data_IF_373393224912
#
_entry.id   IF_373393224912
#
_cell.length_a   1.000
_cell.length_b   1.000
_cell.length_c   1.000
_cell.angle_alpha   90.00
_cell.angle_beta   90.00
_cell.angle_gamma   90.00
#
_symmetry.space_group_name_H-M   'P 1'
#
loop_
_entity.id
_entity.type
_entity.pdbx_description
1 polymer ?
#
# COMPACT_ATOMS: atom_id res chain seq x y z
N UNK A 1 2.34 5.73 -7.33
CA UNK A 1 1.45 5.30 -7.77
C UNK A 1 1.15 7.14 -8.10
N UNK A 2 1.52 7.95 -8.60
CA UNK A 2 1.78 9.38 -8.20
C UNK A 2 0.77 10.30 -8.37
N UNK A 3 -0.27 9.50 -9.59
CA UNK A 3 -1.30 9.86 -9.92
C UNK A 3 -2.39 9.94 -9.30
N UNK A 4 -2.18 9.12 -8.20
CA UNK A 4 -3.36 8.98 -7.00
C UNK A 4 -3.07 9.63 -5.61
N UNK A 5 -4.64 10.41 -5.32
CA UNK A 5 -4.79 11.31 -4.38
C UNK A 5 -4.39 10.40 -2.54
N UNK A 6 -4.23 11.25 -2.02
CA UNK A 6 -3.29 9.85 -0.76
C UNK A 6 -4.78 9.69 -0.36
N UNK A 7 -5.86 9.53 -0.02
CA UNK A 7 -7.02 9.12 0.40
C UNK A 7 -7.05 8.10 -0.71
N UNK A 8 -7.01 8.00 -2.37
CA UNK A 8 -7.24 6.83 -3.20
C UNK A 8 -6.48 6.04 -2.54
N UNK A 9 -5.04 5.83 -2.74
CA UNK A 9 -3.76 5.54 -2.38
C UNK A 9 -3.62 4.46 -1.18
N UNK A 10 -4.21 5.22 -0.22
CA UNK A 10 -4.74 4.40 1.22
C UNK A 10 -5.66 3.98 1.03
N UNK A 11 -6.92 4.04 0.01
CA UNK A 11 -7.95 3.09 0.04
C UNK A 11 -7.87 1.64 -0.36
N UNK A 12 -6.55 2.25 -1.59
CA UNK A 12 -6.42 0.98 -2.81
C UNK A 12 -5.72 -0.12 -1.73
N UNK A 13 -4.77 0.67 -0.90
CA UNK A 13 -3.62 -0.05 -0.42
C UNK A 13 -4.88 -1.23 1.08
N UNK A 14 -5.64 -0.47 2.08
CA UNK A 14 -6.14 -0.85 2.72
C UNK A 14 -6.85 -1.83 2.24
N UNK A 15 -7.52 -1.82 1.43
CA UNK A 15 -8.86 -2.90 0.25
C UNK A 15 -8.06 -4.13 -0.74
N UNK A 16 -6.83 -4.11 -1.11
CA UNK A 16 -5.45 -5.18 -1.78
C UNK A 16 -5.80 -6.38 -0.28
N UNK A 17 -4.88 -5.19 0.94
CA UNK A 17 -4.45 -6.05 2.03
C UNK A 17 -5.90 -6.86 2.68
N UNK A 18 -6.73 -6.42 2.58
CA UNK A 18 -7.97 -7.15 3.63
C UNK A 18 -8.43 -7.68 2.61
N UNK A 19 -7.97 -8.32 1.24
CA UNK A 19 -8.78 -9.61 0.37
C UNK A 19 -7.58 -10.30 -0.03
N UNK A 20 -6.36 -9.94 0.19
CA UNK A 20 -4.76 -11.11 0.41
C UNK A 20 -5.11 -11.74 1.94
N UNK A 21 -5.03 -10.90 3.08
CA UNK A 21 -5.34 -11.35 4.30
C UNK A 21 -6.55 -12.68 4.62
N UNK A 22 -7.73 -12.28 3.94
CA UNK A 22 -9.06 -13.17 3.63
C UNK A 22 -8.54 -14.61 2.80
N UNK A 23 -7.95 -13.98 2.14
CA UNK A 23 -7.28 -15.43 1.30
C UNK A 23 -6.05 -16.37 1.92
N UNK A 24 -5.31 -15.38 2.39
CA UNK A 24 -3.88 -16.33 3.02
C UNK A 24 -3.50 -16.17 4.57
N UNK A 25 -4.78 -15.80 5.29
CA UNK A 25 -5.23 -15.45 6.57
C UNK A 25 -3.99 -14.76 7.15
N UNK A 26 -3.24 -14.35 6.70
CA UNK A 26 -2.16 -13.54 7.27
C UNK A 26 -2.08 -12.05 6.65
N UNK A 27 -1.60 -10.61 7.25
CA UNK A 27 -1.77 -9.07 7.01
C UNK A 27 -0.24 -9.16 6.28
N UNK A 28 -0.24 -8.74 4.63
CA UNK A 28 0.85 -8.23 4.23
C UNK A 28 1.34 -7.61 5.15
N UNK A 29 3.43 -6.95 5.17
CA UNK A 29 3.86 -6.34 5.47
C UNK A 29 4.31 -5.80 4.45
N UNK A 30 4.47 -6.30 3.30
CA UNK A 30 5.60 -5.79 1.97
C UNK A 30 4.67 -5.32 0.80
N UNK A 31 4.98 -4.16 0.67
CA UNK A 31 4.34 -3.21 -0.75
C UNK A 31 4.79 -3.26 -1.89
N UNK A 32 4.67 -3.30 -2.71
CA UNK A 32 5.55 -3.52 -4.04
C UNK A 32 4.69 -2.02 -5.03
N UNK A 33 5.23 -0.65 -5.47
CA UNK A 33 4.64 -0.25 -6.61
C UNK A 33 5.08 -0.59 -8.06
N UNK A 34 3.66 -0.45 -8.15
CA UNK A 34 3.32 -0.81 -9.96
C UNK A 34 4.20 -0.24 -10.96
N UNK A 35 5.06 -0.27 -11.78
CA UNK A 35 5.72 -0.01 -12.50
C UNK A 35 7.34 0.38 -11.75
N UNK A 36 7.11 0.22 -10.07
CA UNK A 36 8.57 1.03 -9.27
C UNK A 36 8.38 2.28 -9.23
N UNK A 37 7.12 3.19 -9.37
CA UNK A 37 6.84 4.84 -9.61
C UNK A 37 5.87 4.69 -7.92
N UNK A 38 7.24 5.33 -7.13
CA UNK A 38 6.29 5.83 -6.34
C UNK A 38 6.70 7.35 -5.47
N UNK A 39 5.81 8.62 -4.66
CA UNK A 39 6.55 9.56 -4.07
C UNK A 39 7.02 9.52 -2.42
N UNK A 40 7.72 10.34 -2.62
CA UNK A 40 8.30 9.76 -0.50
C UNK A 40 6.86 9.98 -0.15
N UNK A 41 6.10 11.19 0.00
CA UNK A 41 4.79 11.34 0.73
C UNK A 41 3.43 9.68 0.70
N UNK A 42 4.14 9.02 -0.36
CA UNK A 42 3.49 7.69 -0.36
C UNK A 42 4.18 7.06 0.38
N UNK A 43 5.70 6.62 0.41
CA UNK A 43 6.92 5.63 1.29
C UNK A 43 6.06 5.93 2.72
N UNK A 44 6.63 7.68 3.30
CA UNK A 44 6.08 7.62 4.26
C UNK A 44 4.85 7.33 5.12
N UNK A 45 3.57 7.37 4.36
CA UNK A 45 2.54 6.57 4.50
C UNK A 45 2.42 5.23 4.43
N UNK A 46 3.19 4.77 3.88
CA UNK A 46 3.37 3.21 3.61
C UNK A 46 3.63 2.76 5.35
N UNK A 47 5.10 3.42 5.93
CA UNK A 47 5.97 3.17 6.79
C UNK A 47 4.73 3.41 7.50
N UNK A 48 4.09 4.27 7.80
CA UNK A 48 3.26 4.61 9.18
C UNK A 48 2.01 3.14 9.26
N UNK A 49 1.86 3.40 7.69
CA UNK A 49 1.05 1.55 8.15
C UNK A 49 1.50 0.26 8.92
N UNK A 50 3.34 0.12 8.48
CA UNK A 50 3.94 -0.89 8.99
C UNK A 50 4.09 -1.86 7.41
N UNK A 51 4.18 -1.26 6.36
CA UNK A 51 4.53 -1.73 5.18
C UNK A 51 5.69 -1.14 5.07
N UNK A 52 6.59 -1.87 4.44
CA UNK A 52 7.77 -1.88 3.97
C UNK A 52 7.80 -1.72 2.32
N UNK A 53 8.87 -0.33 1.39
CA UNK A 53 8.39 -0.50 0.24
C UNK A 53 9.91 -0.53 -0.34
#
# INVERSE_FOLDING_TARGET
MPELTDQQFNENIQSTTAEIEKIIGVKPDLFRPPFGEIEDRQVEMLNKQGYRS
#
